data_IF_268535760579
#
_entry.id   IF_268535760579
#
_cell.length_a   1.000
_cell.length_b   1.000
_cell.length_c   1.000
_cell.angle_alpha   90.00
_cell.angle_beta   90.00
_cell.angle_gamma   90.00
#
_symmetry.space_group_name_H-M   'P 1'
#
loop_
_entity.id
_entity.type
_entity.pdbx_description
1 polymer ?
#
# COMPACT_ATOMS: atom_id res chain seq x y z
N UNK A 1 -22.94 -10.21 -2.23
CA UNK A 1 -23.00 -11.40 -1.35
C UNK A 1 -21.60 -10.75 -0.34
N UNK A 2 -22.20 -9.68 0.74
CA UNK A 2 -21.34 -9.88 1.79
C UNK A 2 -20.90 -11.12 2.73
N UNK A 3 -19.03 -11.43 2.61
CA UNK A 3 -19.33 -12.51 3.64
C UNK A 3 -19.74 -12.18 5.41
N UNK A 4 -20.22 -13.34 5.61
CA UNK A 4 -20.74 -13.00 6.83
C UNK A 4 -19.20 -13.08 7.66
N UNK A 5 -19.12 -12.80 8.78
CA UNK A 5 -18.24 -13.19 9.39
C UNK A 5 -18.29 -14.15 10.53
N UNK A 6 -18.20 -15.60 10.42
CA UNK A 6 -18.51 -16.66 10.77
C UNK A 6 -17.46 -17.23 11.68
N UNK A 7 -17.95 -17.13 13.03
CA UNK A 7 -16.76 -17.44 14.49
C UNK A 7 -16.78 -19.00 14.21
N UNK A 8 -15.05 -19.36 14.25
CA UNK A 8 -14.40 -20.91 13.44
C UNK A 8 -14.85 -21.38 14.93
N UNK A 9 -15.81 -22.11 15.60
CA UNK A 9 -16.08 -23.19 16.63
C UNK A 9 -15.75 -24.40 16.79
N UNK A 10 -14.78 -24.94 17.75
CA UNK A 10 -14.09 -26.30 17.24
C UNK A 10 -15.11 -27.53 16.83
N UNK A 11 -16.34 -27.55 16.55
CA UNK A 11 -17.36 -28.63 16.30
C UNK A 11 -17.29 -28.11 14.31
N UNK A 12 -17.02 -26.91 14.01
CA UNK A 12 -17.59 -26.45 12.69
C UNK A 12 -15.74 -26.72 12.30
N UNK A 13 -14.65 -26.13 13.14
CA UNK A 13 -13.28 -26.77 12.28
C UNK A 13 -12.97 -28.51 12.46
N UNK A 14 -13.52 -29.44 12.56
CA UNK A 14 -13.67 -30.40 12.92
C UNK A 14 -14.43 -30.61 12.10
N UNK A 15 -15.94 -30.52 11.26
CA UNK A 15 -16.57 -30.82 10.56
C UNK A 15 -15.92 -29.93 8.96
N UNK A 16 -15.07 -29.13 8.72
CA UNK A 16 -14.09 -28.90 8.08
C UNK A 16 -13.10 -29.49 7.81
N UNK A 17 -12.47 -29.89 9.01
CA UNK A 17 -11.40 -30.93 8.74
C UNK A 17 -11.85 -32.05 8.20
N UNK A 18 -13.22 -32.68 8.65
CA UNK A 18 -13.11 -33.94 7.66
C UNK A 18 -13.84 -33.53 6.46
N UNK A 19 -14.41 -32.76 6.40
CA UNK A 19 -14.82 -32.07 4.30
C UNK A 19 -13.63 -32.32 3.50
N UNK A 20 -12.38 -31.72 4.12
CA UNK A 20 -11.01 -31.70 3.48
C UNK A 20 -10.39 -32.95 4.01
N UNK A 21 -10.54 -33.92 4.66
CA UNK A 21 -10.12 -35.20 4.27
C UNK A 21 -11.10 -36.15 3.52
N UNK A 22 -12.19 -35.86 3.20
CA UNK A 22 -12.78 -36.85 2.17
C UNK A 22 -12.93 -35.68 1.29
N UNK A 23 -11.71 -35.08 1.07
CA UNK A 23 -11.47 -34.69 -0.27
C UNK A 23 -11.97 -33.37 -1.02
N UNK A 24 -12.86 -32.49 -0.66
CA UNK A 24 -13.32 -31.37 -0.99
C UNK A 24 -12.35 -30.07 -0.97
N UNK A 25 -12.56 -29.47 -1.80
CA UNK A 25 -11.55 -27.71 -2.28
C UNK A 25 -11.81 -27.02 -1.04
N UNK A 26 -10.98 -26.23 -0.80
CA UNK A 26 -11.36 -25.12 0.44
C UNK A 26 -12.34 -24.04 -0.46
N UNK A 27 -12.83 -24.07 -1.57
CA UNK A 27 -14.08 -23.48 -2.28
C UNK A 27 -15.30 -24.18 -1.76
N UNK A 28 -15.23 -25.51 -1.98
CA UNK A 28 -16.72 -25.67 -1.99
C UNK A 28 -16.98 -25.98 -0.18
N UNK A 29 -15.94 -26.20 0.60
CA UNK A 29 -15.98 -25.95 2.10
C UNK A 29 -16.38 -24.75 2.07
N UNK A 30 -15.77 -23.74 1.97
CA UNK A 30 -16.21 -22.10 2.32
C UNK A 30 -17.74 -21.97 2.12
N UNK A 31 -18.27 -22.39 0.64
CA UNK A 31 -19.70 -22.64 -0.03
C UNK A 31 -20.52 -23.26 1.51
N UNK A 32 -20.45 -24.42 1.78
CA UNK A 32 -20.93 -25.07 2.98
C UNK A 32 -21.19 -23.80 4.01
N UNK A 33 -20.31 -23.63 4.47
CA UNK A 33 -20.30 -22.86 5.54
C UNK A 33 -20.41 -21.23 5.42
N UNK A 34 -20.76 -20.62 4.09
CA UNK A 34 -21.15 -19.25 3.95
C UNK A 34 -20.07 -18.36 4.26
N UNK A 35 -18.75 -18.84 4.30
CA UNK A 35 -17.29 -18.37 4.56
C UNK A 35 -16.88 -17.93 2.92
N UNK A 36 -15.49 -16.67 3.23
CA UNK A 36 -14.79 -17.03 2.13
C UNK A 36 -13.32 -17.85 1.84
N UNK A 37 -13.30 -18.34 0.51
CA UNK A 37 -12.20 -19.14 0.55
C UNK A 37 -10.92 -19.31 1.82
N UNK A 38 -10.47 -17.63 1.16
CA UNK A 38 -9.73 -17.36 2.53
C UNK A 38 -9.46 -17.75 3.93
N UNK A 39 -11.00 -17.16 4.53
CA UNK A 39 -11.18 -18.27 5.62
C UNK A 39 -11.16 -19.23 6.10
N UNK A 40 -11.13 -20.55 5.33
CA UNK A 40 -10.83 -21.63 5.31
C UNK A 40 -9.03 -21.78 5.24
N UNK A 41 -8.74 -21.36 4.23
CA UNK A 41 -7.13 -21.11 3.77
C UNK A 41 -6.63 -20.81 5.04
N UNK A 42 -6.89 -20.15 5.39
CA UNK A 42 -6.29 -19.27 7.22
C UNK A 42 -6.65 -20.36 7.92
N UNK A 43 -7.58 -21.06 8.00
CA UNK A 43 -7.60 -22.00 9.11
C UNK A 43 -7.26 -23.25 8.79
N UNK A 44 -7.01 -23.79 7.72
CA UNK A 44 -6.31 -24.67 7.31
C UNK A 44 -4.56 -24.79 7.75
N UNK A 45 -4.12 -23.36 7.24
CA UNK A 45 -2.85 -23.08 7.67
C UNK A 45 -2.23 -22.54 9.16
N UNK A 46 -3.37 -22.54 9.65
CA UNK A 46 -3.04 -22.19 11.45
C UNK A 46 -2.95 -23.96 11.71
N UNK A 47 -3.99 -24.36 11.66
CA UNK A 47 -4.58 -25.54 12.16
C UNK A 47 -3.94 -27.15 11.68
N UNK A 48 -2.33 -27.21 11.01
CA UNK A 48 -1.88 -27.94 10.18
C UNK A 48 -1.96 -29.42 10.47
N UNK A 49 -2.39 -29.77 11.65
CA UNK A 49 -2.48 -30.92 12.46
C UNK A 49 -4.08 -31.61 12.18
N UNK A 50 -4.54 -30.89 11.68
CA UNK A 50 -6.21 -31.06 11.37
C UNK A 50 -6.42 -31.24 9.58
N UNK A 51 -5.41 -30.80 9.12
CA UNK A 51 -5.69 -29.96 7.70
C UNK A 51 -4.42 -30.52 7.13
N UNK A 52 -3.66 -31.71 7.13
CA UNK A 52 -2.36 -32.53 6.83
C UNK A 52 -2.56 -31.59 5.31
N UNK A 53 -1.44 -31.21 4.97
CA UNK A 53 -1.03 -30.99 3.37
C UNK A 53 -1.22 -32.45 2.94
N UNK A 54 -2.33 -32.42 1.84
CA UNK A 54 -2.26 -34.08 1.31
C UNK A 54 -1.05 -34.37 0.87
N UNK A 55 -0.39 -35.30 1.08
CA UNK A 55 0.77 -35.37 1.02
C UNK A 55 1.14 -35.16 -0.84
N UNK A 56 2.00 -34.34 -1.08
CA UNK A 56 2.21 -33.98 -2.82
C UNK A 56 1.18 -34.16 -3.37
N UNK A 57 -0.56 -34.39 -3.25
CA UNK A 57 -1.32 -35.42 -3.98
C UNK A 57 -0.67 -35.77 -5.20
N UNK A 58 -0.29 -36.86 -5.18
CA UNK A 58 0.62 -38.04 -5.78
C UNK A 58 -0.19 -37.62 -6.87
N UNK A 59 0.96 -37.26 -8.25
CA UNK A 59 0.50 -36.27 -9.20
C UNK A 59 -1.15 -36.39 -9.65
N UNK A 60 -2.50 -35.90 -9.16
CA UNK A 60 -3.74 -36.30 -9.71
C UNK A 60 -3.46 -36.07 -11.40
N UNK A 61 -3.63 -37.45 -12.23
CA UNK A 61 -2.70 -37.28 -13.73
C UNK A 61 -3.51 -36.27 -14.18
N UNK A 62 -2.62 -35.43 -14.60
CA UNK A 62 -2.95 -34.07 -15.17
C UNK A 62 -4.57 -33.56 -15.98
N UNK A 63 -5.53 -33.64 -15.34
CA UNK A 63 -6.80 -33.26 -16.48
C UNK A 63 -5.98 -32.57 -17.86
N UNK A 64 -6.32 -33.30 -18.81
CA UNK A 64 -5.83 -33.13 -20.10
C UNK A 64 -6.48 -31.19 -19.93
N UNK A 65 -4.85 -30.35 -19.97
CA UNK A 65 -4.90 -29.33 -19.57
C UNK A 65 -5.09 -28.44 -20.52
N UNK A 66 -6.19 -28.02 -21.17
CA UNK A 66 -6.78 -28.10 -22.65
C UNK A 66 -6.11 -26.73 -22.46
N UNK A 67 -4.95 -26.39 -23.62
CA UNK A 67 -3.84 -26.12 -23.37
C UNK A 67 -4.10 -24.58 -23.44
N UNK A 68 -3.94 -23.82 -22.45
CA UNK A 68 -4.15 -22.54 -22.29
C UNK A 68 -3.77 -21.92 -23.07
N UNK A 69 -4.41 -21.57 -24.68
CA UNK A 69 -3.90 -21.10 -25.75
C UNK A 69 -2.45 -19.97 -25.67
N UNK A 70 -1.76 -20.70 -25.33
CA UNK A 70 -0.38 -19.91 -25.09
C UNK A 70 -1.15 -18.37 -25.03
N UNK A 71 -1.11 -17.14 -24.03
CA UNK A 71 -1.63 -16.09 -24.11
C UNK A 71 -0.74 -15.41 -25.21
N UNK A 72 -1.08 -15.30 -26.48
CA UNK A 72 -0.57 -14.54 -27.87
C UNK A 72 0.24 -13.06 -26.89
N UNK A 73 1.33 -13.74 -26.45
CA UNK A 73 2.48 -12.97 -26.31
C UNK A 73 2.71 -12.08 -27.33
N UNK A 74 2.17 -11.37 -27.97
CA UNK A 74 2.54 -10.73 -29.47
C UNK A 74 3.74 -11.02 -29.83
N UNK A 75 3.95 -12.36 -30.27
CA UNK A 75 5.26 -12.62 -30.99
C UNK A 75 5.35 -11.80 -31.72
N UNK A 76 6.49 -11.09 -31.55
CA UNK A 76 7.43 -9.99 -32.21
C UNK A 76 6.69 -8.51 -32.49
N UNK A 77 6.84 -8.19 -30.96
CA UNK A 77 7.19 -6.98 -30.52
C UNK A 77 8.92 -6.03 -31.57
N UNK A 78 9.99 -7.37 -31.75
CA UNK A 78 10.60 -7.19 -32.76
C UNK A 78 10.37 -6.50 -34.03
N UNK A 79 9.51 -7.03 -34.39
CA UNK A 79 8.67 -6.89 -36.14
C UNK A 79 8.24 -5.76 -36.11
N UNK A 80 7.36 -4.94 -34.88
CA UNK A 80 6.99 -3.56 -34.85
C UNK A 80 7.90 -2.61 -35.65
N UNK A 81 9.28 -2.44 -35.41
CA UNK A 81 10.40 -1.61 -34.89
C UNK A 81 11.29 -2.06 -35.85
N UNK A 82 11.32 -2.59 -37.10
CA UNK A 82 13.13 -2.45 -37.99
C UNK A 82 13.94 -1.22 -37.64
N UNK A 83 15.01 -1.95 -37.20
CA UNK A 83 15.90 -0.72 -36.89
C UNK A 83 16.70 -0.39 -38.41
N UNK A 84 16.30 0.18 -39.07
CA UNK A 84 17.38 0.99 -40.68
C UNK A 84 18.90 1.60 -39.84
N UNK A 85 19.52 1.65 -40.87
CA UNK A 85 20.77 2.43 -40.49
C UNK A 85 20.22 4.23 -40.44
N UNK A 86 19.23 4.54 -40.74
CA UNK A 86 19.04 5.92 -40.23
C UNK A 86 18.39 5.98 -39.34
N UNK A 87 17.31 5.13 -38.49
CA UNK A 87 16.70 5.50 -37.27
C UNK A 87 18.13 5.29 -36.43
N UNK A 88 19.02 4.52 -36.18
CA UNK A 88 20.26 4.00 -35.60
C UNK A 88 21.14 5.24 -35.64
N UNK A 89 21.40 5.85 -36.54
CA UNK A 89 22.16 6.92 -36.78
C UNK A 89 21.36 8.70 -35.80
N UNK A 90 19.85 8.33 -36.08
CA UNK A 90 19.04 9.08 -35.83
C UNK A 90 19.12 9.22 -33.79
N UNK A 91 19.57 7.90 -33.54
CA UNK A 91 19.20 7.49 -32.16
C UNK A 91 20.36 8.03 -31.94
N UNK A 92 21.68 7.81 -32.26
CA UNK A 92 23.03 8.46 -31.88
C UNK A 92 23.22 9.83 -31.40
N UNK A 93 22.75 9.84 -32.60
CA UNK A 93 22.90 11.96 -32.10
C UNK A 93 21.95 12.17 -31.21
N UNK A 94 20.78 11.53 -31.26
CA UNK A 94 20.05 11.83 -29.84
C UNK A 94 20.49 11.47 -28.99
N UNK A 95 21.03 10.18 -28.52
CA UNK A 95 22.05 10.24 -27.48
C UNK A 95 23.32 10.88 -27.32
N UNK A 96 24.04 11.23 -28.08
CA UNK A 96 25.02 12.24 -28.09
C UNK A 96 25.01 13.46 -27.58
N UNK A 97 23.59 14.17 -27.73
CA UNK A 97 22.87 15.30 -27.55
C UNK A 97 21.99 15.16 -26.30
N UNK A 98 22.54 13.95 -25.26
CA UNK A 98 22.37 13.79 -23.94
C UNK A 98 20.69 13.03 -23.85
N UNK A 99 19.88 13.11 -24.42
CA UNK A 99 18.37 12.17 -24.73
C UNK A 99 18.63 10.87 -24.03
N UNK A 100 17.53 10.49 -22.79
CA UNK A 100 17.13 9.69 -22.22
C UNK A 100 16.81 8.65 -23.31
N UNK A 101 16.82 7.14 -22.93
CA UNK A 101 16.38 6.15 -23.95
C UNK A 101 14.72 6.77 -23.98
N UNK A 102 14.07 7.02 -23.12
CA UNK A 102 12.51 7.52 -23.15
C UNK A 102 12.26 8.52 -24.01
N UNK A 103 13.04 9.86 -24.65
CA UNK A 103 13.09 10.43 -25.08
C UNK A 103 13.45 10.05 -26.53
N UNK A 104 14.27 9.59 -26.93
CA UNK A 104 14.46 8.79 -27.92
C UNK A 104 13.71 7.70 -28.61
N UNK A 105 13.06 7.04 -27.65
CA UNK A 105 11.79 6.16 -28.06
C UNK A 105 10.39 7.39 -28.82
N UNK A 106 10.35 8.29 -27.95
CA UNK A 106 8.99 8.80 -28.44
C UNK A 106 9.52 9.78 -29.71
N UNK A 107 11.21 10.67 -29.69
CA UNK A 107 11.46 10.76 -31.08
C UNK A 107 11.17 9.78 -32.41
N UNK A 108 11.45 8.53 -32.28
CA UNK A 108 11.77 7.32 -33.55
C UNK A 108 10.12 6.51 -33.14
N UNK A 109 9.35 6.72 -32.54
CA UNK A 109 7.74 6.27 -32.56
C UNK A 109 8.34 4.64 -31.82
N UNK A 110 8.75 4.28 -30.90
CA UNK A 110 9.42 2.99 -30.87
C UNK A 110 9.50 3.22 -28.75
N UNK A 111 9.12 2.29 -28.35
CA UNK A 111 9.05 1.90 -27.28
C UNK A 111 10.77 2.40 -26.34
N UNK A 112 11.16 2.63 -24.90
CA UNK A 112 12.46 3.20 -24.54
C UNK A 112 12.98 1.95 -24.36
N UNK A 113 12.14 0.56 -23.81
CA UNK A 113 13.20 -0.75 -24.42
C UNK A 113 13.42 -1.48 -25.27
N UNK A 114 13.20 -0.85 -26.56
CA UNK A 114 13.09 -1.32 -28.01
C UNK A 114 14.80 -0.15 -28.08
N UNK A 115 14.52 0.62 -27.67
CA UNK A 115 16.01 1.82 -27.38
C UNK A 115 16.96 1.10 -26.57
N UNK A 116 16.84 0.65 -25.26
CA UNK A 116 17.45 -0.12 -24.45
C UNK A 116 18.50 -1.48 -24.43
N UNK A 117 17.41 -1.84 -25.47
CA UNK A 117 17.80 -2.84 -26.13
C UNK A 117 18.83 -2.85 -27.44
N UNK A 118 18.74 -1.89 -28.10
CA UNK A 118 19.41 -1.16 -29.45
C UNK A 118 21.07 -1.32 -28.82
N UNK A 119 20.95 -0.42 -27.45
CA UNK A 119 21.96 -0.43 -26.69
C UNK A 119 23.14 -0.89 -26.03
N UNK A 120 22.41 -2.12 -25.68
CA UNK A 120 22.91 -3.60 -25.20
C UNK A 120 23.50 -4.05 -26.20
N UNK A 121 23.04 -4.53 -27.61
CA UNK A 121 23.31 -5.23 -28.69
C UNK A 121 24.72 -4.04 -29.09
N UNK A 122 24.69 -3.08 -29.24
CA UNK A 122 25.50 -2.50 -29.90
C UNK A 122 26.60 -1.20 -28.84
N UNK A 123 26.84 -1.71 -27.81
CA UNK A 123 27.56 -0.91 -26.57
C UNK A 123 28.46 0.38 -27.26
N UNK A 124 29.03 0.27 -28.25
CA UNK A 124 29.99 0.85 -29.15
C UNK A 124 29.33 2.39 -29.27
N UNK A 125 28.09 2.29 -30.20
CA UNK A 125 27.12 3.41 -30.29
C UNK A 125 26.77 3.95 -29.30
N UNK A 126 26.55 3.38 -28.02
CA UNK A 126 26.04 4.01 -26.73
C UNK A 126 26.46 4.13 -25.67
N UNK A 127 27.99 4.41 -25.40
CA UNK A 127 28.35 4.81 -24.23
C UNK A 127 28.17 5.16 -23.28
N UNK A 128 28.16 4.57 -21.93
CA UNK A 128 27.31 5.06 -20.57
C UNK A 128 27.76 6.13 -20.54
N UNK A 129 26.96 7.58 -20.11
CA UNK A 129 26.90 8.36 -20.17
C UNK A 129 27.25 8.30 -18.23
N UNK A 130 28.74 9.00 -17.59
CA UNK A 130 29.09 8.98 -16.55
C UNK A 130 27.03 10.27 -16.07
N UNK A 131 26.54 9.30 -15.36
CA UNK A 131 25.75 10.57 -14.98
C UNK A 131 26.39 10.73 -13.61
N UNK A 132 25.85 12.18 -13.15
CA UNK A 132 26.92 12.25 -12.24
C UNK A 132 25.97 11.65 -11.14
N UNK A 133 26.53 11.09 -10.53
CA UNK A 133 25.86 9.77 -9.20
C UNK A 133 25.09 10.88 -8.50
N UNK A 134 23.92 10.12 -8.48
CA UNK A 134 22.84 11.43 -7.95
C UNK A 134 23.34 11.38 -6.40
N UNK A 135 23.45 12.75 -5.72
CA UNK A 135 23.96 12.11 -4.78
C UNK A 135 22.97 11.10 -3.59
N UNK A 136 23.25 10.17 -2.65
CA UNK A 136 22.52 9.30 -2.07
C UNK A 136 21.62 9.56 -1.75
N UNK A 137 20.27 9.53 -2.47
CA UNK A 137 18.62 10.14 -1.16
C UNK A 137 19.00 8.85 -1.17
N UNK A 138 18.90 9.11 0.66
CA UNK A 138 18.75 8.11 1.69
C UNK A 138 17.32 7.31 1.60
N UNK A 139 17.65 6.43 0.73
CA UNK A 139 16.45 5.15 0.57
C UNK A 139 15.57 5.38 2.00
N UNK A 140 14.89 5.18 2.41
CA UNK A 140 13.91 5.19 3.43
C UNK A 140 13.76 3.93 3.43
N UNK A 141 14.78 2.68 3.84
CA UNK A 141 14.59 1.13 4.21
C UNK A 141 13.33 1.26 5.39
N UNK A 142 11.99 0.77 4.68
CA UNK A 142 11.29 0.69 5.41
C UNK A 142 11.95 -0.70 6.64
N UNK A 143 11.36 -0.28 7.62
CA UNK A 143 11.89 -1.43 9.03
C UNK A 143 11.31 -2.59 8.80
N UNK A 144 12.19 -3.90 8.38
CA UNK A 144 11.11 -5.43 8.00
C UNK A 144 10.31 -5.23 9.07
N UNK A 145 9.34 -6.61 8.49
CA UNK A 145 7.93 -6.90 9.61
C UNK A 145 8.67 -7.33 10.89
N UNK A 146 9.57 -8.23 10.90
CA UNK A 146 10.21 -8.99 12.08
C UNK A 146 11.05 -8.29 13.26
N UNK A 147 10.89 -6.94 13.09
CA UNK A 147 11.17 -6.06 14.36
C UNK A 147 10.26 -4.73 14.71
N UNK A 148 9.24 -5.26 14.19
CA UNK A 148 8.09 -4.35 14.76
C UNK A 148 7.49 -4.74 15.91
N UNK A 149 7.86 -5.90 16.37
CA UNK A 149 7.08 -6.26 17.83
C UNK A 149 8.04 -5.43 18.87
N UNK A 150 9.68 -5.39 18.94
CA UNK A 150 10.47 -5.29 20.31
C UNK A 150 10.86 -3.43 20.16
N UNK A 151 10.52 -2.89 18.99
CA UNK A 151 10.25 -0.99 19.21
C UNK A 151 9.05 -0.84 20.24
N UNK A 152 9.02 -0.18 21.29
CA UNK A 152 8.51 0.65 21.77
C UNK A 152 8.36 1.60 21.13
N UNK A 153 7.41 2.21 19.80
CA UNK A 153 7.24 2.90 18.97
C UNK A 153 7.47 4.39 18.77
N UNK A 154 8.97 4.25 18.85
CA UNK A 154 9.83 5.89 18.65
C UNK A 154 8.90 6.12 17.67
N UNK A 155 8.07 6.84 17.43
CA UNK A 155 7.09 7.44 16.75
C UNK A 155 8.33 8.54 16.22
N UNK A 156 9.38 8.33 15.29
CA UNK A 156 10.11 9.22 14.82
C UNK A 156 9.21 10.09 13.79
N UNK A 157 9.66 11.17 14.37
CA UNK A 157 9.05 12.77 13.81
C UNK A 157 9.25 12.99 12.53
N UNK A 158 8.70 12.10 11.73
CA UNK A 158 8.54 12.28 10.10
C UNK A 158 8.11 13.48 10.21
N UNK A 159 9.34 14.20 9.61
CA UNK A 159 9.44 16.03 9.32
C UNK A 159 8.32 16.16 8.87
N UNK A 160 7.83 17.37 9.78
CA UNK A 160 6.86 17.90 9.76
C UNK A 160 6.07 18.23 8.41
N UNK A 161 5.25 17.28 7.37
CA UNK A 161 5.04 17.57 6.50
C UNK A 161 3.58 18.62 6.88
N UNK A 162 3.45 19.71 7.07
CA UNK A 162 2.07 20.92 6.61
C UNK A 162 1.21 20.44 6.99
N UNK A 163 0.82 19.59 8.04
CA UNK A 163 -0.46 19.04 8.55
C UNK A 163 -1.10 19.41 9.11
N UNK A 164 -1.85 20.57 8.39
CA UNK A 164 -3.04 21.36 9.19
C UNK A 164 -3.06 21.91 10.45
N UNK A 165 -2.26 23.65 10.30
CA UNK A 165 -2.58 24.27 11.10
C UNK A 165 -3.85 24.40 11.57
N UNK A 166 -3.94 23.94 12.74
CA UNK A 166 -5.15 23.65 13.53
C UNK A 166 -5.35 24.98 14.40
N UNK A 167 -4.49 26.15 14.52
CA UNK A 167 -4.97 27.42 14.83
C UNK A 167 -5.75 28.13 14.07
N UNK A 168 -6.42 27.54 13.44
CA UNK A 168 -7.32 28.34 11.77
C UNK A 168 -8.68 27.99 12.68
N UNK A 169 -8.72 26.81 13.33
CA UNK A 169 -10.29 26.48 14.19
C UNK A 169 -10.10 27.36 15.99
N UNK A 170 -9.00 28.58 16.06
CA UNK A 170 -9.34 29.32 16.98
C UNK A 170 -10.30 30.29 16.95
N UNK A 171 -11.06 30.36 18.32
CA UNK A 171 -12.38 31.19 18.11
C UNK A 171 -12.02 32.50 18.81
N UNK A 172 -12.33 33.59 17.85
CA UNK A 172 -12.13 34.83 18.09
C UNK A 172 -12.58 35.58 19.44
N UNK A 173 -11.69 36.06 20.59
CA UNK A 173 -11.75 36.72 21.93
C UNK A 173 -12.16 35.18 23.11
N UNK A 174 -12.01 33.96 22.56
CA UNK A 174 -11.91 33.13 23.57
C UNK A 174 -10.13 33.01 23.83
N UNK A 175 -9.85 32.89 25.38
CA UNK A 175 -8.57 32.47 25.39
C UNK A 175 -7.96 30.90 25.59
N UNK A 176 -7.01 30.81 24.53
CA UNK A 176 -6.43 29.31 24.83
C UNK A 176 -5.94 29.04 26.36
N UNK A 177 -6.12 27.92 26.85
CA UNK A 177 -5.36 27.36 27.79
C UNK A 177 -4.64 26.47 27.68
N UNK A 178 -3.57 25.78 28.47
CA UNK A 178 -2.88 24.93 28.54
C UNK A 178 -3.43 23.62 28.42
N UNK A 179 -3.01 22.23 28.05
CA UNK A 179 -4.02 21.27 28.29
C UNK A 179 -4.45 20.51 29.78
N UNK A 180 -3.30 20.83 30.54
CA UNK A 180 -3.68 20.92 31.85
C UNK A 180 -4.52 21.87 32.65
N UNK A 181 -4.63 22.81 32.49
CA UNK A 181 -5.42 24.15 32.93
C UNK A 181 -6.88 24.30 32.42
N UNK A 182 -6.82 23.07 31.42
CA UNK A 182 -8.87 23.31 30.71
C UNK A 182 -9.43 22.08 32.02
N UNK A 183 -10.41 22.83 32.20
CA UNK A 183 -11.63 22.71 33.19
C UNK A 183 -12.47 21.53 32.71
N UNK A 184 -12.92 21.03 33.30
CA UNK A 184 -14.05 19.78 33.46
C UNK A 184 -15.37 20.20 32.14
N UNK A 185 -15.58 21.72 32.22
CA UNK A 185 -16.46 21.88 31.01
C UNK A 185 -16.17 22.85 29.97
N UNK A 186 -15.21 22.56 29.69
CA UNK A 186 -13.77 23.44 28.85
C UNK A 186 -13.58 22.84 27.79
N UNK A 187 -13.21 23.39 26.36
CA UNK A 187 -12.65 22.48 25.26
C UNK A 187 -11.38 22.09 25.33
N UNK A 188 -11.25 20.70 25.05
CA UNK A 188 -9.67 20.41 25.09
C UNK A 188 -9.31 19.89 23.35
N UNK A 189 -10.29 20.96 22.39
CA UNK A 189 -9.77 20.99 21.46
C UNK A 189 -8.05 21.61 21.10
N UNK A 190 -7.20 20.95 20.50
CA UNK A 190 -5.78 21.40 19.82
C UNK A 190 -5.68 22.46 19.08
N UNK A 191 -5.39 23.31 19.73
CA UNK A 191 -5.23 24.89 18.59
C UNK A 191 -3.76 24.92 18.05
N UNK A 192 -2.40 23.50 17.92
CA UNK A 192 -1.46 23.53 16.93
C UNK A 192 -2.09 21.98 16.43
N UNK A 193 -0.99 21.85 15.56
CA UNK A 193 -0.16 20.68 14.99
C UNK A 193 0.13 19.58 16.11
N UNK A 194 -0.54 18.46 16.06
CA UNK A 194 -0.35 17.30 16.79
C UNK A 194 1.56 16.70 16.74
N UNK A 195 2.44 17.56 15.70
CA UNK A 195 3.90 17.43 15.78
C UNK A 195 4.35 18.80 15.88
N UNK A 196 3.37 19.95 16.30
CA UNK A 196 4.30 21.41 17.13
C UNK A 196 4.31 21.60 18.17
N UNK A 197 3.41 20.32 19.36
CA UNK A 197 3.41 21.22 20.10
C UNK A 197 3.37 19.64 21.08
N UNK A 198 4.06 19.05 21.52
CA UNK A 198 4.33 17.55 22.33
C UNK A 198 3.51 18.04 24.20
N UNK A 199 2.46 17.14 24.83
CA UNK A 199 2.43 16.85 26.28
C UNK A 199 1.98 18.20 26.44
N UNK A 200 1.92 18.60 28.11
CA UNK A 200 1.01 18.70 28.76
C UNK A 200 0.93 21.04 28.41
N UNK A 201 1.97 20.95 27.72
CA UNK A 201 1.98 22.69 27.38
C UNK A 201 0.77 22.83 25.97
N UNK A 202 0.20 21.71 25.17
CA UNK A 202 -0.85 22.08 24.18
C UNK A 202 -1.81 22.91 24.34
N UNK A 203 -1.88 24.28 23.64
CA UNK A 203 -2.73 25.23 23.44
C UNK A 203 -4.16 24.84 23.47
N UNK A 204 -5.03 24.85 23.99
CA UNK A 204 -6.84 24.12 23.91
C UNK A 204 -7.88 25.49 23.71
N UNK A 205 -8.75 25.13 22.80
CA UNK A 205 -9.82 26.15 22.49
C UNK A 205 -10.06 26.93 24.32
N UNK A 206 -10.43 25.81 25.03
CA UNK A 206 -10.95 26.21 26.26
C UNK A 206 -12.16 27.30 26.51
N UNK A 207 -12.89 27.02 24.97
CA UNK A 207 -14.45 27.04 25.51
C UNK A 207 -15.40 26.76 25.87
N UNK A 208 -16.78 26.91 26.46
CA UNK A 208 -17.55 26.03 27.19
C UNK A 208 -18.11 24.63 26.13
N UNK A 209 -18.04 23.67 26.79
CA UNK A 209 -18.27 22.61 26.14
C UNK A 209 -20.08 22.50 26.04
N UNK A 210 -20.54 21.52 25.34
CA UNK A 210 -21.77 21.22 25.60
C UNK A 210 -22.21 19.96 26.55
N UNK A 211 -23.12 20.07 27.00
CA UNK A 211 -23.78 18.97 28.13
C UNK A 211 -23.58 17.66 27.93
N UNK A 212 -22.38 16.93 28.86
CA UNK A 212 -22.11 15.73 28.40
C UNK A 212 -20.96 15.19 27.41
N UNK A 213 -20.19 16.58 26.46
CA UNK A 213 -19.48 16.59 25.79
C UNK A 213 -18.19 16.98 26.08
N UNK A 214 -16.94 16.66 25.21
CA UNK A 214 -15.26 17.30 25.91
C UNK A 214 -14.94 18.40 25.38
N UNK A 215 -16.20 19.07 24.11
CA UNK A 215 -15.84 19.82 22.89
C UNK A 215 -17.12 20.75 23.14
N UNK A 216 -16.76 22.24 22.85
CA UNK A 216 -17.52 23.15 22.30
C UNK A 216 -18.42 22.90 21.03
N UNK A 217 -19.36 23.40 20.64
CA UNK A 217 -19.99 23.67 19.51
C UNK A 217 -19.66 23.87 18.24
N UNK A 218 -18.51 24.72 18.18
CA UNK A 218 -17.36 25.14 17.00
C UNK A 218 -16.80 23.38 16.85
N UNK A 219 -16.16 23.29 17.65
CA UNK A 219 -14.55 22.06 17.43
C UNK A 219 -15.39 20.61 17.62
N UNK A 220 -16.64 20.54 17.49
CA UNK A 220 -17.59 19.32 17.42
C UNK A 220 -18.05 19.00 16.24
N UNK A 221 -18.24 20.16 15.36
CA UNK A 221 -18.27 20.23 13.90
C UNK A 221 -17.33 19.72 13.26
N UNK A 222 -16.25 20.41 14.01
CA UNK A 222 -14.60 19.70 13.45
C UNK A 222 -14.53 18.69 13.29
N UNK A 223 -14.31 17.87 14.67
CA UNK A 223 -14.17 16.61 14.37
C UNK A 223 -14.80 15.55 14.09
N UNK A 224 -16.74 16.15 14.20
CA UNK A 224 -17.67 15.28 13.99
C UNK A 224 -18.32 15.58 12.77
N UNK A 225 -17.78 15.83 11.11
CA UNK A 225 -18.59 16.44 9.85
C UNK A 225 -19.62 15.30 9.51
N UNK A 226 -20.77 16.29 9.45
CA UNK A 226 -22.04 15.56 9.13
C UNK A 226 -22.73 14.73 10.35
N UNK A 227 -22.42 14.82 11.54
CA UNK A 227 -23.29 14.83 12.80
C UNK A 227 -24.14 15.95 12.79
N UNK A 228 -25.00 16.37 11.78
CA UNK A 228 -25.35 17.79 12.21
C UNK A 228 -26.67 17.47 13.55
N UNK A 229 -27.18 18.64 14.51
CA UNK A 229 -27.89 18.17 15.45
C UNK A 229 -29.04 17.82 15.06
#
# INVERSE_FOLDING_TARGET
>A
MGCRRMIWTDKNIQTAAELSRSGLSYRDIAERFGVSRGSVAGLANRRRDLFPKAAARAKTEAKPVEAKKPKARAKNYADRFAWDDAKRQRAVSLWKSGKSYREIGDVLGCDRTTVGMLAKRRPDLFPKHEKPKPEPVRKFTKPTARMASFALSFRQKTASGTRRDLSVHAIEGVPSKRFVDVGAHECRFPLVAFDAADGLDVPCCAAETMPGQSWCAHHFRVVFPGRGR
#
